data_IF_824211297678
#
_entry.id   IF_824211297678
#
_cell.length_a   1.000
_cell.length_b   1.000
_cell.length_c   1.000
_cell.angle_alpha   90.00
_cell.angle_beta   90.00
_cell.angle_gamma   90.00
#
_symmetry.space_group_name_H-M   'P 1'
#
loop_
_entity.id
_entity.type
_entity.pdbx_description
1 polymer ?
#
# COMPACT_ATOMS: atom_id res chain seq x y z
N UNK A 1 -15.91 16.60 7.97
CA UNK A 1 -15.59 15.01 7.96
C UNK A 1 -14.37 14.77 6.49
N UNK A 2 -13.30 14.32 7.39
CA UNK A 2 -12.66 14.36 6.55
C UNK A 2 -12.52 13.07 5.60
N UNK A 3 -12.92 13.23 4.36
CA UNK A 3 -13.20 11.94 3.63
C UNK A 3 -11.95 11.19 2.91
N UNK A 4 -11.55 9.71 3.59
CA UNK A 4 -10.59 9.34 3.40
C UNK A 4 -10.71 8.81 1.93
N UNK A 5 -9.49 9.21 1.88
CA UNK A 5 -9.01 8.67 0.18
C UNK A 5 -9.53 7.03 0.20
N UNK A 6 -10.22 6.52 -1.12
CA UNK A 6 -9.78 4.58 -0.73
C UNK A 6 -8.67 4.42 -1.21
N UNK A 7 -7.90 3.63 -0.54
CA UNK A 7 -6.81 2.46 -0.63
C UNK A 7 -7.25 1.29 -1.91
N UNK A 8 -6.77 1.95 -2.94
CA UNK A 8 -6.71 1.13 -4.34
C UNK A 8 -5.91 0.00 -4.39
N UNK A 9 -5.86 -1.23 -4.66
CA UNK A 9 -5.02 -1.75 -5.07
C UNK A 9 -4.14 -1.64 -6.49
N UNK A 10 -2.85 -0.94 -6.15
CA UNK A 10 -2.30 -0.84 -7.97
C UNK A 10 -2.60 -1.88 -8.83
N UNK A 11 -2.42 -2.86 -8.84
CA UNK A 11 -2.82 -4.11 -9.99
C UNK A 11 -4.05 -4.46 -10.32
N UNK A 12 -5.04 -4.15 -9.44
CA UNK A 12 -6.43 -4.64 -9.56
C UNK A 12 -7.41 -3.29 -9.38
N UNK A 13 -6.89 -2.05 -9.21
CA UNK A 13 -7.74 -1.30 -8.35
C UNK A 13 -9.18 -0.96 -7.42
N UNK A 14 -9.09 -2.49 -6.71
CA UNK A 14 -9.88 -2.91 -5.92
C UNK A 14 -9.45 -1.97 -4.71
N UNK A 15 -10.65 -1.40 -4.13
CA UNK A 15 -10.60 -0.59 -3.02
C UNK A 15 -10.55 -1.69 -1.71
N UNK A 16 -9.22 -1.66 -0.92
CA UNK A 16 -8.70 -2.23 0.38
C UNK A 16 -9.66 -1.61 1.21
N UNK A 17 -10.43 -2.63 1.74
CA UNK A 17 -11.48 -2.53 3.00
C UNK A 17 -10.60 -1.82 4.44
N UNK A 18 -11.28 -1.00 5.15
CA UNK A 18 -11.17 -1.22 6.41
C UNK A 18 -10.50 -2.87 7.16
N UNK A 19 -9.52 -2.39 7.48
CA UNK A 19 -8.88 -4.03 8.49
C UNK A 19 -9.02 -5.18 7.51
N UNK A 20 -8.91 -4.78 6.29
CA UNK A 20 -8.00 -6.14 5.35
C UNK A 20 -6.97 -6.01 5.19
N UNK A 21 -6.43 -7.40 4.92
CA UNK A 21 -4.97 -7.35 5.22
C UNK A 21 -4.31 -7.10 3.89
N UNK A 22 -3.34 -6.02 3.93
CA UNK A 22 -2.72 -5.37 2.77
C UNK A 22 -1.34 -5.24 2.86
N UNK A 23 -0.99 -5.92 1.15
CA UNK A 23 1.16 -5.95 1.80
C UNK A 23 1.23 -4.15 0.92
N UNK A 24 2.14 -3.36 1.45
CA UNK A 24 3.06 -2.08 1.11
C UNK A 24 4.46 -2.55 0.53
N UNK A 25 4.43 -2.50 -0.88
CA UNK A 25 5.57 -2.56 -1.50
C UNK A 25 6.21 -0.57 -1.74
N UNK A 26 7.28 -0.64 -0.75
CA UNK A 26 8.12 1.03 -0.79
C UNK A 26 9.49 0.33 -0.30
N UNK A 27 9.77 1.22 -0.96
CA UNK A 27 11.67 1.53 -0.41
C UNK A 27 12.08 1.64 0.80
N UNK A 28 12.48 1.38 1.67
CA UNK A 28 13.21 1.29 2.89
C UNK A 28 13.57 2.79 3.23
N UNK A 29 12.86 3.43 4.04
CA UNK A 29 12.92 5.33 4.46
C UNK A 29 14.65 5.23 4.32
N UNK A 30 15.28 5.77 3.82
CA UNK A 30 16.42 6.59 4.43
C UNK A 30 17.03 7.58 5.31
N UNK A 31 15.34 7.95 6.38
CA UNK A 31 15.46 8.94 7.59
C UNK A 31 14.26 8.53 8.38
N UNK A 32 14.72 7.73 9.68
CA UNK A 32 13.72 7.42 10.78
C UNK A 32 12.23 7.42 10.24
N UNK A 33 11.60 5.97 11.08
CA UNK A 33 10.15 5.69 11.12
C UNK A 33 9.21 6.80 11.49
N UNK A 34 9.34 8.24 12.13
CA UNK A 34 8.59 9.30 12.41
C UNK A 34 7.46 9.54 11.88
N UNK A 35 7.17 8.88 10.47
CA UNK A 35 5.86 9.68 9.77
C UNK A 35 5.36 8.24 9.19
N UNK A 36 5.71 7.69 9.17
CA UNK A 36 5.72 6.05 8.42
C UNK A 36 4.35 6.56 7.69
N UNK A 37 3.23 6.65 8.08
CA UNK A 37 1.96 6.83 7.49
C UNK A 37 1.90 7.87 6.50
N UNK A 38 2.12 8.74 6.38
CA UNK A 38 2.65 9.87 5.77
C UNK A 38 3.44 9.69 4.23
N UNK A 39 4.44 8.26 4.79
CA UNK A 39 5.42 7.80 3.71
C UNK A 39 4.69 7.31 3.31
N UNK A 40 3.52 5.83 3.63
CA UNK A 40 3.08 5.29 3.16
C UNK A 40 2.19 5.93 1.83
N UNK A 41 1.88 7.22 2.33
CA UNK A 41 0.42 7.54 1.40
C UNK A 41 1.04 8.50 0.42
N UNK A 42 2.92 8.45 0.45
CA UNK A 42 3.04 9.30 -0.70
C UNK A 42 3.99 8.51 -1.69
N UNK A 43 4.56 7.67 -1.00
CA UNK A 43 6.09 6.55 -1.76
C UNK A 43 5.51 5.39 -1.74
N UNK A 44 4.50 4.71 -1.55
CA UNK A 44 4.08 3.26 -1.29
C UNK A 44 2.74 2.56 -2.46
N UNK A 45 3.36 1.70 -2.94
CA UNK A 45 1.94 0.81 -3.59
C UNK A 45 1.40 0.17 -2.76
N UNK A 46 0.26 -0.15 -2.76
CA UNK A 46 -0.86 -0.95 -1.75
C UNK A 46 -0.65 -2.06 -3.05
N UNK A 47 -0.91 -3.39 -2.87
CA UNK A 47 -1.29 -4.31 -3.10
C UNK A 47 -2.26 -5.43 -2.15
N UNK A 48 -3.46 -5.96 -2.64
CA UNK A 48 -4.21 -6.89 -1.97
C UNK A 48 -3.87 -8.14 -2.00
N UNK A 49 -4.47 -9.03 -1.52
CA UNK A 49 -4.14 -10.56 -1.14
C UNK A 49 -3.40 -11.35 -2.78
N UNK A 50 -4.36 -11.60 -3.52
CA UNK A 50 -4.35 -11.22 -4.98
C UNK A 50 -3.32 -11.24 -5.59
N UNK A 51 -3.11 -10.16 -5.69
CA UNK A 51 -1.64 -9.42 -6.72
C UNK A 51 -0.68 -8.89 -5.96
N UNK A 52 -0.51 -9.00 -4.80
CA UNK A 52 1.22 -9.44 -3.88
C UNK A 52 1.58 -10.96 -4.58
N UNK A 53 0.72 -11.74 -5.16
CA UNK A 53 1.28 -13.57 -5.24
C UNK A 53 2.43 -13.15 -6.75
N UNK A 54 0.99 -12.19 -7.70
CA UNK A 54 2.20 -11.60 -8.99
C UNK A 54 3.38 -10.64 -9.09
N UNK A 55 3.35 -9.72 -8.00
CA UNK A 55 4.56 -8.97 -7.80
C UNK A 55 5.52 -9.85 -7.54
N UNK A 56 5.33 -10.12 -6.77
CA UNK A 56 6.70 -11.35 -6.00
C UNK A 56 7.38 -12.66 -6.75
N UNK A 57 6.74 -13.05 -7.97
CA UNK A 57 7.11 -13.96 -8.85
C UNK A 57 7.79 -13.19 -10.27
N UNK A 58 7.53 -11.93 -10.95
CA UNK A 58 8.32 -11.28 -11.20
C UNK A 58 9.21 -10.83 -11.23
N UNK A 59 9.87 -10.81 -9.78
CA UNK A 59 10.82 -10.59 -9.31
C UNK A 59 12.01 -11.28 -9.19
#
# INVERSE_FOLDING_TARGET
MFRKKPILCKSCEKEIKTYEKAWIHMPFPANGMTNIRKYIELESEVYCSACIQIVNKEK
#
